data_IF_534082700857
#
_entry.id   IF_534082700857
#
_cell.length_a   1.000
_cell.length_b   1.000
_cell.length_c   1.000
_cell.angle_alpha   90.00
_cell.angle_beta   90.00
_cell.angle_gamma   90.00
#
_symmetry.space_group_name_H-M   'P 1'
#
loop_
_entity.id
_entity.type
_entity.pdbx_description
1 polymer ?
#
# COMPACT_ATOMS: atom_id res chain seq x y z
N UNK A 1 6.67 -28.52 -9.07
CA UNK A 1 7.18 -28.18 -8.21
C UNK A 1 6.43 -26.85 -7.77
N UNK A 2 5.99 -26.89 -6.79
CA UNK A 2 4.66 -26.05 -6.51
C UNK A 2 5.23 -24.57 -6.00
N UNK A 3 5.12 -23.37 -7.27
CA UNK A 3 5.55 -22.18 -6.51
C UNK A 3 5.45 -21.78 -5.08
N UNK A 4 5.47 -21.57 -4.18
CA UNK A 4 5.65 -20.86 -2.80
C UNK A 4 5.36 -19.40 -3.26
N UNK A 5 4.21 -18.86 -3.53
CA UNK A 5 4.21 -17.09 -3.18
C UNK A 5 3.87 -17.00 -2.20
N UNK A 6 5.06 -16.56 -1.68
CA UNK A 6 5.20 -15.90 -0.30
C UNK A 6 4.60 -14.62 -0.50
N UNK A 7 3.53 -14.54 -0.49
CA UNK A 7 2.82 -13.32 -0.41
C UNK A 7 3.29 -12.56 1.31
N UNK A 8 3.96 -11.13 0.87
CA UNK A 8 3.90 -10.39 2.06
C UNK A 8 2.93 -10.01 2.61
N UNK A 9 1.94 -10.71 2.83
CA UNK A 9 0.65 -10.25 3.48
C UNK A 9 0.34 -8.75 4.06
N UNK A 10 0.04 -7.74 3.37
CA UNK A 10 -0.74 -7.35 3.98
C UNK A 10 -2.07 -7.98 4.43
N UNK A 11 -1.89 -8.37 5.45
CA UNK A 11 -3.13 -9.03 6.02
C UNK A 11 -4.58 -8.08 5.79
N UNK A 12 -4.74 -7.70 4.69
CA UNK A 12 -6.59 -7.55 4.57
C UNK A 12 -7.31 -8.42 4.76
N UNK A 13 -7.63 -8.96 6.24
CA UNK A 13 -8.61 -9.98 6.41
C UNK A 13 -9.76 -9.14 5.81
N UNK A 14 -10.10 -9.67 4.50
CA UNK A 14 -11.72 -9.26 3.98
C UNK A 14 -12.17 -10.58 5.13
N UNK A 15 -12.92 -10.42 6.10
CA UNK A 15 -14.68 -10.76 7.13
C UNK A 15 -14.87 -10.53 5.97
N UNK A 16 -14.94 -11.55 4.94
CA UNK A 16 -16.47 -12.07 4.13
C UNK A 16 -17.51 -12.26 5.01
N UNK A 17 -18.10 -11.36 6.20
CA UNK A 17 -19.50 -11.23 6.64
C UNK A 17 -20.35 -11.44 5.58
N UNK A 18 -20.93 -12.91 5.09
CA UNK A 18 -22.61 -13.43 4.68
C UNK A 18 -23.13 -12.53 5.18
N UNK A 19 -23.68 -11.33 5.28
CA UNK A 19 -24.85 -10.74 5.56
C UNK A 19 -26.10 -11.29 4.88
N UNK A 20 -26.98 -12.41 4.92
CA UNK A 20 -28.17 -13.04 4.15
C UNK A 20 -28.82 -11.80 4.32
N UNK A 21 -28.88 -10.59 3.44
CA UNK A 21 -29.35 -9.45 3.24
C UNK A 21 -30.93 -10.01 3.02
N UNK A 22 -31.92 -10.03 3.91
CA UNK A 22 -33.31 -10.29 3.34
C UNK A 22 -33.22 -9.41 2.53
N UNK A 23 -33.95 -9.83 0.79
CA UNK A 23 -34.99 -9.21 0.22
C UNK A 23 -35.70 -8.45 0.10
N UNK A 24 -35.36 -7.52 0.21
CA UNK A 24 -36.37 -6.08 -0.16
C UNK A 24 -36.04 -5.51 -1.63
N UNK A 25 -36.87 -5.65 -2.24
CA UNK A 25 -36.94 -4.79 -3.79
C UNK A 25 -36.91 -3.13 -3.04
N UNK A 26 -35.99 -2.36 -2.81
CA UNK A 26 -36.13 -0.95 -2.48
C UNK A 26 -34.92 -0.87 -3.54
N UNK A 27 -35.24 0.26 -4.80
CA UNK A 27 -34.75 0.96 -5.74
C UNK A 27 -33.64 1.40 -4.68
N UNK A 28 -32.41 1.27 -5.00
CA UNK A 28 -31.52 2.08 -4.20
C UNK A 28 -31.54 3.94 -4.92
N UNK A 29 -32.10 4.21 -3.61
CA UNK A 29 -32.04 5.81 -3.79
C UNK A 29 -31.13 6.39 -3.64
N UNK A 30 -29.97 6.96 -4.39
CA UNK A 30 -28.88 7.76 -3.86
C UNK A 30 -26.89 7.15 -3.54
N UNK A 31 -26.08 6.88 -4.07
CA UNK A 31 -25.13 6.54 -3.54
C UNK A 31 -24.98 6.90 -2.47
N UNK A 32 -24.95 7.59 -2.20
CA UNK A 32 -24.96 8.83 -0.39
C UNK A 32 -25.04 8.09 0.12
N UNK A 33 -26.08 7.39 0.68
CA UNK A 33 -27.06 6.63 1.62
C UNK A 33 -26.67 5.70 1.67
N UNK A 34 -26.35 4.71 1.06
CA UNK A 34 -25.54 3.10 1.27
C UNK A 34 -23.89 3.46 1.83
N UNK A 35 -23.37 4.13 1.84
CA UNK A 35 -22.31 4.86 2.04
C UNK A 35 -21.99 5.54 3.62
N UNK A 36 -23.67 5.82 4.16
CA UNK A 36 -23.30 6.37 5.10
C UNK A 36 -23.58 5.32 6.51
N UNK A 37 -22.52 5.33 7.67
CA UNK A 37 -22.76 4.85 8.78
C UNK A 37 -23.71 5.82 9.84
N UNK A 38 -25.01 5.65 10.80
CA UNK A 38 -24.86 6.21 11.49
C UNK A 38 -24.88 5.65 13.30
N UNK A 39 -23.95 6.83 13.72
CA UNK A 39 -23.49 6.60 15.02
C UNK A 39 -24.07 6.85 15.96
N UNK A 40 -25.31 6.26 16.35
CA UNK A 40 -26.07 6.66 17.44
C UNK A 40 -25.78 5.92 19.10
N UNK A 41 -26.68 7.15 19.52
CA UNK A 41 -26.48 6.77 21.29
C UNK A 41 -26.94 4.93 21.26
N UNK A 42 -27.88 4.57 20.35
CA UNK A 42 -28.18 3.57 20.58
C UNK A 42 -27.27 2.03 20.19
N UNK A 43 -26.37 2.60 19.07
CA UNK A 43 -25.51 1.24 18.85
C UNK A 43 -24.33 1.68 18.97
N UNK A 44 -23.99 2.74 19.75
CA UNK A 44 -22.29 3.03 20.67
C UNK A 44 -21.82 2.01 21.27
N UNK A 45 -22.59 0.85 21.74
CA UNK A 45 -21.84 0.21 22.88
C UNK A 45 -21.42 -0.91 21.99
N UNK A 46 -22.25 -1.28 20.77
CA UNK A 46 -21.94 -2.03 19.66
C UNK A 46 -21.00 -1.93 19.28
N UNK A 47 -20.80 -0.74 18.52
CA UNK A 47 -19.54 -0.21 18.01
C UNK A 47 -17.86 -0.08 19.10
N UNK A 48 -18.62 0.58 20.04
CA UNK A 48 -17.37 0.18 20.78
C UNK A 48 -16.45 -0.94 21.13
N UNK A 49 -17.47 -2.25 21.36
CA UNK A 49 -17.29 -3.65 21.28
C UNK A 49 -16.40 -4.32 20.27
N UNK A 50 -16.83 -3.77 18.99
CA UNK A 50 -16.28 -4.08 17.99
C UNK A 50 -15.10 -3.41 17.89
N UNK A 51 -14.76 -2.19 18.14
CA UNK A 51 -13.78 -1.77 17.98
C UNK A 51 -12.63 -1.92 18.77
N UNK A 52 -12.86 -2.27 20.06
CA UNK A 52 -12.08 -3.06 20.88
C UNK A 52 -11.33 -4.50 20.67
N UNK A 53 -12.72 -5.09 20.10
CA UNK A 53 -12.02 -6.55 19.27
C UNK A 53 -11.14 -6.31 18.38
N UNK A 54 -11.21 -5.41 17.45
CA UNK A 54 -10.31 -5.08 16.12
C UNK A 54 -8.75 -4.32 16.53
N UNK A 55 -9.26 -3.65 17.66
CA UNK A 55 -7.77 -3.25 18.17
C UNK A 55 -7.11 -4.09 18.80
N UNK A 56 -7.58 -5.32 19.99
CA UNK A 56 -7.35 -6.61 20.12
C UNK A 56 -6.18 -7.06 19.21
N UNK A 57 -7.25 -7.46 17.59
CA UNK A 57 -6.37 -8.44 17.00
C UNK A 57 -5.31 -7.70 16.00
N UNK A 58 -5.70 -6.49 15.74
CA UNK A 58 -4.68 -5.41 15.16
C UNK A 58 -3.66 -5.92 16.23
N UNK A 59 -3.39 -4.99 17.71
CA UNK A 59 -1.94 -5.35 18.71
C UNK A 59 -1.64 -7.16 18.29
N UNK A 60 -2.33 -7.77 18.01
CA UNK A 60 -1.63 -9.42 18.27
C UNK A 60 -1.18 -9.83 17.23
N UNK A 61 -1.43 -9.08 15.55
CA UNK A 61 -1.01 -8.98 14.59
C UNK A 61 0.55 -8.24 14.20
N UNK A 62 0.16 -7.38 14.51
CA UNK A 62 1.45 -6.08 14.93
C UNK A 62 2.46 -7.08 15.83
N UNK A 63 2.24 -7.66 16.96
CA UNK A 63 3.34 -8.35 17.49
C UNK A 63 3.54 -9.32 17.12
N UNK A 64 2.75 -10.11 16.49
CA UNK A 64 3.53 -11.28 15.66
C UNK A 64 4.38 -11.00 14.65
N UNK A 65 3.51 -9.92 13.79
CA UNK A 65 4.44 -9.21 12.68
C UNK A 65 6.06 -8.90 12.74
N UNK A 66 6.07 -8.06 13.86
CA UNK A 66 7.14 -7.75 15.22
C UNK A 66 8.19 -9.27 15.02
N UNK A 67 7.89 -9.83 15.93
CA UNK A 67 8.36 -11.19 16.66
C UNK A 67 8.72 -11.95 15.07
N UNK A 68 7.97 -11.99 14.21
CA UNK A 68 8.97 -12.96 13.01
C UNK A 68 9.83 -12.08 12.59
N UNK A 69 9.81 -10.82 12.27
CA UNK A 69 11.09 -10.22 11.34
C UNK A 69 11.88 -9.69 12.44
N UNK A 70 12.08 -9.91 13.52
CA UNK A 70 13.11 -9.61 14.66
C UNK A 70 13.75 -10.20 15.65
N UNK A 71 12.96 -11.32 16.03
CA UNK A 71 13.15 -12.23 16.76
C UNK A 71 13.31 -13.93 15.91
N UNK A 72 12.09 -14.19 15.96
CA UNK A 72 12.22 -15.83 15.53
C UNK A 72 11.20 -15.87 14.45
N UNK A 73 11.38 -16.35 13.73
CA UNK A 73 10.23 -16.72 12.43
C UNK A 73 10.70 -18.31 12.37
N UNK A 74 9.40 -19.02 12.57
CA UNK A 74 8.96 -20.51 12.55
C UNK A 74 9.97 -21.37 13.40
N UNK A 75 10.13 -20.82 14.46
CA UNK A 75 11.08 -21.51 15.70
C UNK A 75 12.48 -21.62 14.66
N UNK A 76 13.03 -20.78 13.74
CA UNK A 76 14.87 -20.34 13.27
C UNK A 76 15.14 -19.17 13.86
N UNK A 77 15.88 -18.34 12.78
CA UNK A 77 16.13 -17.15 12.71
C UNK A 77 15.32 -16.10 12.92
N UNK A 78 15.87 -14.86 13.43
CA UNK A 78 14.73 -13.77 12.91
C UNK A 78 14.63 -13.80 10.95
N UNK A 79 13.79 -13.11 11.01
CA UNK A 79 13.59 -12.63 9.19
C UNK A 79 14.38 -11.96 8.75
N UNK A 80 14.88 -11.08 9.54
CA UNK A 80 15.85 -9.44 9.51
C UNK A 80 16.81 -10.32 9.13
N UNK A 81 17.35 -11.68 10.10
CA UNK A 81 18.92 -12.04 9.82
C UNK A 81 18.82 -12.80 8.52
N UNK A 82 17.80 -13.77 8.45
CA UNK A 82 17.95 -14.42 7.14
C UNK A 82 18.10 -13.50 6.07
N UNK A 83 17.55 -12.46 5.62
CA UNK A 83 17.56 -11.33 5.00
C UNK A 83 18.83 -10.87 4.74
N UNK A 84 19.79 -10.08 5.93
CA UNK A 84 20.74 -9.74 5.95
C UNK A 84 21.95 -10.23 5.50
N UNK A 85 21.39 -11.80 5.71
CA UNK A 85 22.88 -12.93 6.41
C UNK A 85 22.89 -13.69 4.76
N UNK A 86 22.22 -13.20 3.65
CA UNK A 86 21.90 -13.85 2.44
C UNK A 86 21.07 -15.57 2.65
N UNK A 87 20.72 -15.40 3.82
CA UNK A 87 20.24 -17.16 3.38
C UNK A 87 19.19 -17.59 2.51
N UNK A 88 18.76 -18.72 2.39
CA UNK A 88 17.75 -19.29 1.47
C UNK A 88 16.09 -18.83 2.52
N UNK A 89 14.98 -17.71 1.52
CA UNK A 89 15.28 -17.78 0.13
C UNK A 89 16.35 -16.73 -0.63
N UNK A 90 17.18 -16.21 -0.07
CA UNK A 90 17.11 -14.63 -0.65
C UNK A 90 19.02 -14.89 -0.69
N UNK A 91 19.44 -15.78 -1.40
CA UNK A 91 20.95 -16.30 -1.59
C UNK A 91 21.82 -15.16 -1.91
N UNK A 92 21.58 -13.72 -2.48
CA UNK A 92 22.77 -12.98 -2.27
C UNK A 92 22.08 -11.76 -2.26
N UNK A 93 22.84 -10.87 -2.14
CA UNK A 93 22.44 -9.08 -1.82
C UNK A 93 21.72 -8.36 -2.87
N UNK A 94 21.92 -8.83 -3.98
CA UNK A 94 21.06 -8.99 -5.15
C UNK A 94 19.38 -9.33 -5.32
N UNK A 95 19.58 -10.61 -4.87
CA UNK A 95 18.09 -10.79 -5.05
C UNK A 95 17.58 -10.41 -3.11
N UNK A 96 17.97 -9.85 -2.11
CA UNK A 96 17.16 -8.64 -1.59
C UNK A 96 16.83 -7.76 -1.80
N UNK A 97 17.98 -6.84 -2.63
CA UNK A 97 17.45 -5.69 -3.91
C UNK A 97 16.01 -6.05 -4.48
N UNK A 98 16.37 -6.79 -5.34
CA UNK A 98 14.69 -7.46 -5.90
C UNK A 98 13.83 -7.65 -5.30
N UNK A 99 13.71 -8.16 -4.05
CA UNK A 99 12.64 -8.62 -3.16
C UNK A 99 12.25 -7.10 -2.84
N UNK A 100 12.86 -6.27 -2.55
CA UNK A 100 12.39 -5.03 -1.80
C UNK A 100 11.65 -4.29 -2.87
N UNK A 101 12.59 -4.08 -4.04
CA UNK A 101 11.71 -3.51 -5.53
C UNK A 101 10.26 -4.10 -5.73
N UNK A 102 10.61 -5.64 -5.93
CA UNK A 102 9.18 -6.13 -6.11
C UNK A 102 8.15 -5.82 -5.27
N UNK A 103 8.43 -6.04 -3.81
CA UNK A 103 7.26 -5.32 -2.82
C UNK A 103 6.53 -3.78 -3.45
N UNK A 104 7.69 -3.15 -3.78
CA UNK A 104 7.29 -1.68 -3.93
C UNK A 104 6.22 -1.46 -4.89
N UNK A 105 6.86 -2.26 -6.01
CA UNK A 105 6.03 -2.89 -7.42
C UNK A 105 4.67 -2.84 -7.16
N UNK A 106 4.40 -4.53 -6.19
CA UNK A 106 2.85 -4.80 -5.62
C UNK A 106 2.32 -3.63 -4.73
N UNK A 107 3.34 -2.55 -4.03
CA UNK A 107 2.20 -1.87 -3.25
C UNK A 107 2.09 -0.69 -4.19
N UNK A 108 2.26 -0.39 -4.95
CA UNK A 108 2.35 0.44 -6.62
C UNK A 108 1.25 -0.05 -7.37
N UNK A 109 1.17 -0.61 -7.74
CA UNK A 109 0.23 -1.51 -8.20
C UNK A 109 -1.10 -2.03 -7.43
N UNK A 110 -1.07 -2.67 -6.61
CA UNK A 110 -2.38 -2.80 -5.72
C UNK A 110 -3.27 -1.33 -5.19
N UNK A 111 -2.09 -0.02 -4.88
CA UNK A 111 -2.89 1.25 -4.86
C UNK A 111 -3.94 1.40 -6.04
N UNK A 112 -2.85 1.74 -7.20
CA UNK A 112 -3.13 2.34 -8.54
C UNK A 112 -4.65 1.38 -8.74
N UNK A 113 -4.08 0.02 -9.07
CA UNK A 113 -5.01 -0.65 -9.90
C UNK A 113 -6.65 -1.45 -8.75
N UNK A 114 -5.64 -2.20 -7.76
CA UNK A 114 -7.04 -2.73 -6.83
C UNK A 114 -7.75 -1.45 -6.15
N UNK A 115 -7.22 -0.83 -5.54
CA UNK A 115 -7.61 0.13 -4.54
C UNK A 115 -8.56 1.53 -5.14
N UNK A 116 -7.88 1.54 -6.05
CA UNK A 116 -8.48 3.47 -6.58
C UNK A 116 -8.80 2.47 -7.95
N UNK A 117 -8.15 1.94 -8.66
CA UNK A 117 -8.96 1.60 -10.52
C UNK A 117 -9.75 0.49 -10.26
N UNK A 118 -9.79 -0.76 -9.47
CA UNK A 118 -10.88 -1.37 -9.38
C UNK A 118 -12.50 -0.69 -9.12
N UNK A 119 -12.98 -0.37 -7.77
CA UNK A 119 -14.18 0.78 -7.75
C UNK A 119 -14.40 1.95 -8.63
N UNK A 120 -13.08 2.33 -9.24
CA UNK A 120 -13.26 3.73 -10.25
C UNK A 120 -13.89 2.73 -11.68
N UNK A 121 -13.05 1.67 -12.14
CA UNK A 121 -13.94 0.95 -13.45
C UNK A 121 -14.90 0.56 -12.84
N UNK A 122 -15.89 0.20 -11.75
CA UNK A 122 -16.96 -0.45 -11.82
C UNK A 122 -17.80 0.53 -11.75
N UNK A 123 -17.57 1.82 -11.18
CA UNK A 123 -18.25 3.08 -11.08
C UNK A 123 -18.97 3.38 -12.18
N UNK A 124 -17.27 3.10 -13.53
CA UNK A 124 -17.45 4.04 -15.21
C UNK A 124 -18.56 2.52 -16.05
N UNK A 125 -18.50 1.67 -15.08
CA UNK A 125 -19.20 0.38 -16.29
C UNK A 125 -21.07 0.37 -15.75
N UNK A 126 -20.94 1.66 -14.44
CA UNK A 126 -22.62 1.63 -13.79
C UNK A 126 -22.57 0.74 -12.43
N UNK A 127 -21.38 0.35 -12.05
CA UNK A 127 -21.69 -0.68 -11.28
C UNK A 127 -22.04 0.15 -9.57
N UNK A 128 -22.86 1.05 -9.66
CA UNK A 128 -22.17 2.10 -8.57
C UNK A 128 -22.01 1.31 -7.40
N UNK A 129 -23.01 0.36 -6.78
CA UNK A 129 -23.22 -0.20 -5.64
C UNK A 129 -21.87 -1.36 -5.30
N UNK A 130 -21.40 -2.07 -6.23
CA UNK A 130 -20.39 -2.96 -6.84
C UNK A 130 -19.12 -2.07 -6.33
N UNK A 131 -19.40 -1.01 -7.31
CA UNK A 131 -17.89 -0.06 -7.07
C UNK A 131 -17.77 0.62 -5.30
N UNK A 132 -18.55 0.88 -4.84
CA UNK A 132 -18.91 1.65 -3.34
C UNK A 132 -18.26 0.39 -2.32
N UNK A 133 -18.85 -0.88 -2.34
CA UNK A 133 -18.43 -2.36 -1.42
C UNK A 133 -16.72 -2.79 -1.94
N UNK A 134 -16.07 -2.20 -3.12
CA UNK A 134 -15.09 -2.60 -3.41
C UNK A 134 -14.18 -1.33 -2.83
N UNK A 135 -14.36 -0.15 -2.26
CA UNK A 135 -13.53 0.64 -1.17
C UNK A 135 -12.77 0.15 0.16
N UNK A 136 -11.61 0.04 0.11
CA UNK A 136 -11.02 -0.47 1.53
C UNK A 136 -11.17 0.73 2.11
N UNK A 137 -11.29 0.62 3.73
CA UNK A 137 -11.30 1.57 4.58
C UNK A 137 -12.71 2.51 4.90
N UNK A 138 -13.63 1.18 4.49
CA UNK A 138 -14.97 1.31 3.98
C UNK A 138 -15.95 2.32 5.05
N UNK A 139 -15.74 1.64 6.24
CA UNK A 139 -16.04 2.00 7.67
C UNK A 139 -15.30 3.54 8.35
N UNK A 140 -13.85 3.01 8.31
CA UNK A 140 -13.15 4.69 8.57
C UNK A 140 -13.13 5.86 8.24
N UNK A 141 -13.47 5.59 6.83
CA UNK A 141 -13.44 6.73 5.96
C UNK A 141 -12.26 7.01 6.04
N UNK A 142 -11.15 6.26 5.91
CA UNK A 142 -9.59 6.61 5.71
C UNK A 142 -8.88 6.18 4.39
N UNK A 143 -9.58 5.71 3.70
CA UNK A 143 -8.94 5.24 2.00
C UNK A 143 -7.55 6.07 2.08
N UNK A 144 -7.82 7.78 1.72
CA UNK A 144 -7.23 8.28 1.29
C UNK A 144 -5.84 8.38 1.92
N UNK A 145 -6.03 8.30 3.21
CA UNK A 145 -4.65 8.47 4.31
C UNK A 145 -3.79 7.04 4.09
N UNK A 146 -4.82 5.79 4.38
CA UNK A 146 -4.14 4.66 3.75
C UNK A 146 -3.39 4.71 2.73
N UNK A 147 -4.27 4.79 1.56
CA UNK A 147 -3.13 4.53 -0.08
C UNK A 147 -1.99 5.47 0.34
N UNK A 148 -2.34 6.89 0.36
CA UNK A 148 -0.95 7.80 0.56
C UNK A 148 -0.12 6.67 1.80
N UNK A 149 -0.44 6.43 2.77
CA UNK A 149 0.40 5.71 3.98
C UNK A 149 1.60 4.75 2.91
N UNK A 150 0.61 4.19 1.79
CA UNK A 150 1.47 2.82 1.38
C UNK A 150 2.48 3.22 0.41
N UNK A 151 1.94 4.60 -0.49
CA UNK A 151 3.78 5.59 -0.62
C UNK A 151 4.61 5.60 0.27
N UNK A 152 3.81 6.09 1.25
CA UNK A 152 5.46 6.11 2.34
C UNK A 152 6.08 4.88 2.82
N UNK A 153 5.29 4.25 2.62
CA UNK A 153 6.44 2.83 3.10
C UNK A 153 7.30 2.46 1.57
N UNK A 154 6.74 2.81 0.22
CA UNK A 154 7.86 2.55 -0.94
C UNK A 154 8.81 4.04 -0.43
N UNK A 155 8.20 5.03 -0.43
CA UNK A 155 9.51 5.90 0.18
C UNK A 155 10.49 5.42 0.73
N UNK A 156 9.91 5.17 1.87
CA UNK A 156 10.86 4.93 3.23
C UNK A 156 11.52 3.49 2.68
N UNK A 157 11.36 2.49 1.84
CA UNK A 157 12.00 1.39 1.10
C UNK A 157 13.20 1.94 0.29
N UNK A 158 12.69 3.09 -0.78
CA UNK A 158 13.50 3.82 -1.86
C UNK A 158 14.49 4.81 -0.91
N UNK A 159 14.44 5.27 -0.04
CA UNK A 159 15.34 6.12 0.33
C UNK A 159 16.15 5.79 1.52
N UNK A 160 15.41 4.33 2.38
CA UNK A 160 16.57 3.92 3.72
C UNK A 160 16.03 4.79 4.68
N UNK A 161 14.81 5.24 4.79
CA UNK A 161 14.55 5.98 5.96
C UNK A 161 13.19 5.48 6.68
N UNK A 162 12.65 5.72 7.71
CA UNK A 162 11.29 5.70 8.26
C UNK A 162 11.09 7.26 8.66
N UNK A 163 10.40 7.36 7.96
CA UNK A 163 9.68 9.05 8.03
C UNK A 163 8.84 9.43 7.31
N UNK A 164 7.72 9.38 7.89
CA UNK A 164 6.55 10.69 7.00
C UNK A 164 6.65 12.24 6.62
N UNK A 165 7.74 12.43 7.35
CA UNK A 165 8.19 14.02 7.25
C UNK A 165 9.10 14.14 6.03
N UNK A 166 9.60 13.16 5.27
CA UNK A 166 10.31 13.16 4.10
C UNK A 166 9.42 13.31 3.23
N UNK A 167 8.23 13.00 2.77
CA UNK A 167 7.35 12.99 1.62
C UNK A 167 6.83 13.88 1.86
N UNK A 168 6.13 14.64 3.40
CA UNK A 168 4.71 15.64 3.47
C UNK A 168 5.14 17.00 2.79
N UNK A 169 6.29 17.62 2.65
CA UNK A 169 6.94 18.80 2.01
C UNK A 169 6.55 18.93 0.16
N UNK A 170 7.12 20.01 0.19
CA UNK A 170 6.67 20.62 -1.52
C UNK A 170 7.87 19.44 -2.02
N UNK A 171 8.97 18.72 -1.79
CA UNK A 171 9.64 17.68 -2.58
C UNK A 171 10.40 16.86 -1.43
N UNK A 172 10.92 15.59 -1.88
CA UNK A 172 11.27 14.63 -0.71
C UNK A 172 12.85 15.40 -0.74
N UNK A 173 12.97 15.60 0.79
CA UNK A 173 14.21 16.13 1.17
C UNK A 173 15.30 15.01 1.20
N UNK A 174 16.04 15.53 -0.15
CA UNK A 174 16.86 14.65 -0.36
C UNK A 174 18.53 14.39 0.96
N UNK A 175 18.38 15.51 1.20
CA UNK A 175 19.53 15.68 2.56
C UNK A 175 19.48 14.44 4.19
N UNK A 176 17.85 13.93 3.90
CA UNK A 176 17.18 12.96 4.69
C UNK A 176 17.42 11.56 4.42
N UNK A 177 17.76 11.55 3.05
CA UNK A 177 17.91 10.09 2.37
C UNK A 177 19.17 9.35 3.18
N UNK A 178 18.88 8.22 3.26
CA UNK A 178 20.40 6.84 3.84
C UNK A 178 21.51 7.22 3.01
N UNK A 179 22.12 6.97 3.58
CA UNK A 179 23.75 6.75 2.64
C UNK A 179 23.62 5.35 2.38
N UNK A 180 22.89 4.34 2.96
CA UNK A 180 22.44 2.59 2.93
C UNK A 180 21.33 2.59 2.02
N UNK A 181 20.92 2.99 0.84
CA UNK A 181 19.65 3.37 0.32
C UNK A 181 19.21 3.10 -1.06
N UNK A 182 18.37 2.24 -1.68
CA UNK A 182 18.08 2.11 -2.83
C UNK A 182 18.52 3.52 -4.01
N UNK A 183 18.02 4.85 -3.54
CA UNK A 183 18.22 5.84 -4.03
C UNK A 183 20.17 6.00 -4.12
N UNK A 184 20.29 5.80 -3.24
CA UNK A 184 22.11 5.95 -2.75
C UNK A 184 22.91 5.32 -3.73
N UNK A 185 22.24 3.94 -4.24
CA UNK A 185 22.78 2.83 -4.61
C UNK A 185 23.15 2.91 -6.16
N UNK A 186 21.78 3.81 -6.59
CA UNK A 186 22.01 4.41 -8.19
C UNK A 186 22.56 5.88 -8.55
N UNK A 187 22.65 6.14 -7.50
CA UNK A 187 23.66 7.32 -7.39
C UNK A 187 24.91 7.30 -7.60
N UNK A 188 25.05 6.34 -6.90
CA UNK A 188 26.85 5.55 -7.02
C UNK A 188 27.00 5.18 -8.07
N UNK A 189 26.13 4.16 -8.83
CA UNK A 189 26.41 3.80 -10.06
C UNK A 189 26.46 4.80 -11.24
N UNK A 190 26.20 6.19 -11.23
CA UNK A 190 25.76 6.85 -12.04
C UNK A 190 24.45 6.85 -12.68
N UNK A 191 23.49 6.59 -11.84
CA UNK A 191 22.12 6.69 -12.25
C UNK A 191 20.98 7.58 -11.48
N UNK A 192 21.77 8.66 -11.40
CA UNK A 192 21.54 9.98 -10.93
C UNK A 192 20.27 10.14 -11.63
N UNK A 193 19.86 10.42 -12.46
CA UNK A 193 18.49 10.97 -13.25
C UNK A 193 17.60 9.55 -13.07
N UNK A 194 17.56 8.28 -13.10
CA UNK A 194 16.76 7.57 -12.41
C UNK A 194 16.67 7.67 -10.90
N UNK A 195 17.08 7.79 -10.62
CA UNK A 195 17.13 7.98 -8.58
C UNK A 195 16.22 9.30 -8.56
N UNK A 196 16.32 10.07 -9.29
CA UNK A 196 15.82 11.67 -9.09
C UNK A 196 14.13 11.38 -9.58
N UNK A 197 13.81 10.52 -10.52
CA UNK A 197 12.99 10.92 -11.04
C UNK A 197 12.14 9.61 -10.47
N UNK A 198 12.39 8.69 -9.88
CA UNK A 198 12.15 7.74 -9.07
C UNK A 198 11.38 8.50 -7.73
N UNK A 199 12.28 9.50 -7.34
CA UNK A 199 11.39 10.18 -6.12
C UNK A 199 10.52 11.05 -6.18
N UNK A 200 10.89 11.48 -7.62
CA UNK A 200 9.47 12.69 -8.42
C UNK A 200 8.08 11.77 -8.31
N UNK A 201 8.51 10.47 -9.19
CA UNK A 201 7.42 9.53 -9.28
C UNK A 201 6.85 9.25 -7.71
N UNK A 202 7.30 9.04 -6.45
CA UNK A 202 6.89 8.71 -5.41
C UNK A 202 6.35 9.63 -5.28
N UNK A 203 6.40 10.84 -5.39
CA UNK A 203 5.90 12.25 -4.64
C UNK A 203 4.58 12.65 -5.58
N UNK A 204 4.59 12.50 -6.68
CA UNK A 204 3.38 12.63 -7.78
C UNK A 204 2.42 11.52 -7.05
N UNK A 205 2.63 10.33 -7.16
CA UNK A 205 2.03 9.23 -6.74
C UNK A 205 0.85 9.61 -5.38
N UNK A 206 1.68 10.12 -4.08
CA UNK A 206 1.48 10.55 -2.44
C UNK A 206 1.07 11.96 -2.61
N UNK A 207 0.77 12.54 -4.04
CA UNK A 207 0.17 14.25 -3.82
C UNK A 207 -1.20 13.70 -4.41
N UNK A 208 -1.28 12.75 -5.67
CA UNK A 208 -2.29 12.76 -6.22
C UNK A 208 -3.30 12.10 -5.68
N UNK A 209 -2.88 10.72 -4.77
CA UNK A 209 -3.82 10.30 -3.81
C UNK A 209 -4.04 11.18 -2.89
N UNK A 210 -3.55 12.10 -2.17
CA UNK A 210 -3.92 13.44 -1.41
C UNK A 210 -5.11 14.43 -1.94
N UNK A 211 -4.74 14.34 -3.16
CA UNK A 211 -6.12 15.43 -4.16
C UNK A 211 -7.33 15.18 -4.25
N UNK A 212 -7.45 13.60 -3.69
CA UNK A 212 -8.63 12.82 -3.91
C UNK A 212 -9.47 13.32 -2.87
N UNK A 213 -10.78 14.45 -3.07
CA UNK A 213 -11.81 14.78 -1.91
C UNK A 213 -12.33 13.52 -0.96
N UNK A 214 -12.72 13.67 0.70
CA UNK A 214 -12.75 13.29 1.32
C UNK A 214 -14.64 12.90 1.40
N UNK A 215 -15.01 11.71 1.32
CA UNK A 215 -14.51 10.65 1.87
C UNK A 215 -14.05 9.84 0.14
N UNK A 216 -13.18 9.47 0.23
CA UNK A 216 -12.80 8.42 -1.49
C UNK A 216 -14.29 7.99 -1.97
N UNK A 217 -14.71 7.03 -1.12
CA UNK A 217 -15.94 6.47 -1.35
C UNK A 217 -17.01 6.91 -2.23
N UNK A 218 -17.37 8.35 -1.98
CA UNK A 218 -18.50 9.62 -2.40
C UNK A 218 -17.57 10.04 -3.89
N UNK A 219 -16.21 10.13 -4.38
CA UNK A 219 -15.54 10.50 -4.94
C UNK A 219 -14.52 9.45 -6.31
N UNK A 220 -15.48 8.32 -5.86
CA UNK A 220 -14.39 7.46 -6.66
C UNK A 220 -14.21 7.48 -8.12
N UNK A 221 -15.43 8.21 -8.83
CA UNK A 221 -15.62 8.44 -10.32
C UNK A 221 -14.44 10.26 -10.34
N UNK A 222 -13.89 11.07 -9.45
CA UNK A 222 -13.69 12.14 -9.21
C UNK A 222 -12.08 12.60 -10.46
N UNK A 223 -11.87 12.62 -11.14
CA UNK A 223 -10.88 13.32 -11.99
C UNK A 223 -9.43 12.86 -11.66
N UNK A 224 -9.32 13.19 -9.49
CA UNK A 224 -8.64 13.30 -8.98
C UNK A 224 -8.81 11.60 -8.91
N UNK A 225 -9.14 11.04 -8.35
CA UNK A 225 -9.60 9.20 -8.07
C UNK A 225 -8.44 9.01 -9.83
N UNK A 226 -8.87 9.06 -10.76
CA UNK A 226 -8.05 8.65 -11.83
C UNK A 226 -7.10 9.15 -12.07
N UNK A 227 -6.61 10.59 -11.69
CA UNK A 227 -5.37 10.53 -11.78
C UNK A 227 -4.21 10.01 -10.57
N UNK A 228 -4.86 9.75 -9.66
CA UNK A 228 -4.17 9.46 -8.68
C UNK A 228 -3.97 7.62 -9.13
N UNK A 229 -4.97 7.02 -9.74
CA UNK A 229 -4.82 5.82 -10.66
C UNK A 229 -3.68 5.46 -11.14
N UNK A 230 -3.69 6.66 -12.31
CA UNK A 230 -2.81 6.99 -13.43
C UNK A 230 -1.16 6.79 -12.62
N UNK A 231 -0.82 7.86 -11.82
CA UNK A 231 -0.09 8.06 -10.95
C UNK A 231 0.95 6.57 -10.14
N UNK A 232 -0.39 5.82 -9.57
CA UNK A 232 0.66 4.84 -9.24
C UNK A 232 1.22 3.67 -10.11
N UNK A 233 0.06 3.80 -11.36
CA UNK A 233 0.51 3.43 -12.20
C UNK A 233 2.00 3.11 -12.59
N UNK A 234 2.06 4.56 -13.61
CA UNK A 234 3.32 4.75 -13.65
C UNK A 234 4.34 5.12 -12.77
N UNK A 235 4.39 4.74 -11.70
CA UNK A 235 5.34 4.76 -10.43
C UNK A 235 5.51 2.89 -10.38
N UNK A 236 4.79 2.08 -10.70
CA UNK A 236 4.83 0.86 -10.43
C UNK A 236 5.94 0.31 -11.74
N UNK A 237 5.35 0.84 -13.04
CA UNK A 237 6.24 0.86 -14.26
C UNK A 237 7.41 1.18 -14.36
N UNK A 238 7.95 2.47 -13.86
CA UNK A 238 9.04 2.55 -13.43
C UNK A 238 9.72 1.94 -12.74
N UNK A 239 9.57 1.69 -11.52
CA UNK A 239 10.11 0.65 -10.54
C UNK A 239 10.53 -0.52 -11.10
N UNK A 240 9.54 -1.42 -11.96
CA UNK A 240 9.70 -2.04 -12.61
C UNK A 240 10.58 -2.71 -13.99
N UNK A 241 10.41 -1.36 -14.52
CA UNK A 241 11.22 -1.59 -16.16
C UNK A 241 12.37 -0.67 -16.13
N UNK A 242 12.88 -0.13 -14.84
CA UNK A 242 13.74 1.01 -15.16
C UNK A 242 14.62 0.60 -13.38
N UNK A 243 13.93 1.01 -12.50
CA UNK A 243 14.45 0.73 -11.10
C UNK A 243 15.26 -1.30 -10.98
N UNK A 244 14.41 -1.79 -11.29
CA UNK A 244 15.23 -3.11 -11.19
C UNK A 244 16.23 -3.45 -11.82
N UNK A 245 15.99 -2.92 -13.39
CA UNK A 245 17.00 -3.81 -14.20
C UNK A 245 18.19 -2.88 -14.04
N UNK A 246 18.28 -1.67 -13.29
CA UNK A 246 19.10 -0.69 -13.43
C UNK A 246 19.73 -1.60 -11.66
N UNK A 247 18.83 -2.07 -11.03
CA UNK A 247 19.79 -2.97 -9.26
C UNK A 247 20.43 -4.36 -9.46
N UNK A 248 19.70 -4.97 -10.81
CA UNK A 248 20.49 -6.06 -11.11
C UNK A 248 21.70 -6.19 -11.47
N UNK A 249 22.17 -5.30 -12.72
CA UNK A 249 23.64 -5.02 -13.41
C UNK A 249 24.30 -4.31 -11.68
N UNK A 250 23.63 -4.61 -10.53
CA UNK A 250 24.82 -3.46 -9.40
C UNK A 250 25.04 -5.16 -8.48
N UNK A 251 24.28 -5.87 -8.79
CA UNK A 251 24.29 -7.00 -8.07
C UNK A 251 25.30 -8.33 -8.42
N UNK A 252 25.86 -8.11 -9.69
CA UNK A 252 26.99 -9.10 -10.40
C UNK A 252 28.33 -8.69 -9.64
N UNK A 253 28.74 -7.45 -9.34
CA UNK A 253 29.71 -6.80 -8.92
C UNK A 253 30.27 -7.41 -7.20
#
# INVERSE_FOLDING_TARGET
MKKNFFYAAALAMGLTFSMTACSNEDTPTEPTDAANIDYTSENATSWNNYMKAVVTLLRKDASDLYEYWDVSYKGGASYAETFKNHEAPFNSAGSCVQQVIDGCVDIANEVGETKIGDPYSKYQAGKVTEALYAVESWYSWHSREDYSNNIVSICNAFCGVRSEALISGATIDKSKVSTKSLYTVLVSNGQQGLADNTLSAIKNAYDKILAIPQPFRNHINSEQSLAAQEACSELSVLLKDKVKPACDKLSED
#
